data_IF_548912914299
#
_entry.id   IF_548912914299
#
_cell.length_a   1.000
_cell.length_b   1.000
_cell.length_c   1.000
_cell.angle_alpha   90.00
_cell.angle_beta   90.00
_cell.angle_gamma   90.00
#
_symmetry.space_group_name_H-M   'P 1'
#
loop_
_entity.id
_entity.type
_entity.pdbx_description
1 polymer ?
#
# COMPACT_ATOMS: atom_id res chain seq x y z
N UNK A 1 49.62 29.70 26.18
CA UNK A 1 49.24 29.21 25.04
C UNK A 1 50.04 28.74 24.62
N UNK A 2 49.69 26.84 24.46
CA UNK A 2 49.59 25.93 23.29
C UNK A 2 49.17 24.70 23.83
N UNK A 3 48.04 24.49 22.81
CA UNK A 3 47.04 23.74 22.80
C UNK A 3 48.10 22.35 22.37
N UNK A 4 47.62 21.28 23.26
CA UNK A 4 48.40 19.64 22.73
C UNK A 4 47.60 19.41 21.40
N UNK A 5 48.55 19.42 20.47
CA UNK A 5 47.74 18.32 19.21
C UNK A 5 48.10 17.13 19.51
N UNK A 6 46.57 16.86 19.52
CA UNK A 6 46.10 15.16 20.23
C UNK A 6 46.00 14.20 18.46
N UNK A 7 47.67 13.90 18.66
CA UNK A 7 47.91 12.86 17.74
C UNK A 7 46.91 11.87 17.37
N UNK A 8 46.14 11.94 16.08
CA UNK A 8 44.91 11.03 16.01
C UNK A 8 46.00 9.61 15.66
N UNK A 9 45.47 8.54 16.82
CA UNK A 9 45.44 7.18 16.83
C UNK A 9 45.31 6.70 15.07
N UNK A 10 46.69 5.92 14.79
CA UNK A 10 46.06 5.35 12.90
C UNK A 10 44.99 4.54 13.16
N UNK A 11 44.84 3.74 14.01
CA UNK A 11 43.55 2.86 14.01
C UNK A 11 42.26 3.67 14.30
N UNK A 12 42.17 4.61 14.88
CA UNK A 12 40.95 5.49 14.72
C UNK A 12 40.49 6.37 13.61
N UNK A 13 41.50 6.83 12.88
CA UNK A 13 41.30 7.20 11.11
C UNK A 13 40.68 6.04 10.47
N UNK A 14 41.27 5.06 10.49
CA UNK A 14 40.70 3.93 9.52
C UNK A 14 39.58 3.53 10.19
N UNK A 15 38.82 3.63 11.31
CA UNK A 15 37.59 3.33 12.10
C UNK A 15 36.81 4.32 11.51
N UNK A 16 37.13 5.66 11.27
CA UNK A 16 36.50 6.66 11.30
C UNK A 16 36.16 6.42 9.73
N UNK A 17 37.27 6.32 8.77
CA UNK A 17 36.51 6.47 7.22
C UNK A 17 35.73 5.46 6.76
N UNK A 18 36.34 4.08 7.59
CA UNK A 18 35.39 3.11 7.27
C UNK A 18 33.81 2.81 7.56
N UNK A 19 33.63 3.87 8.92
CA UNK A 19 32.32 4.55 9.38
C UNK A 19 31.53 5.58 8.21
N UNK A 20 32.91 6.53 7.67
CA UNK A 20 32.19 7.64 6.88
C UNK A 20 32.09 7.46 5.77
N UNK A 21 32.46 5.89 4.89
CA UNK A 21 31.58 5.39 3.32
C UNK A 21 30.78 4.17 4.04
N UNK A 22 30.90 3.47 4.55
CA UNK A 22 30.33 2.67 4.78
C UNK A 22 28.21 2.80 5.38
N UNK A 23 28.49 3.75 6.46
CA UNK A 23 27.03 4.36 6.57
C UNK A 23 26.70 5.20 5.43
N UNK A 24 26.70 5.90 4.47
CA UNK A 24 25.76 6.00 3.75
C UNK A 24 25.30 5.34 2.31
N UNK A 25 26.43 4.66 2.00
CA UNK A 25 26.25 3.79 1.28
C UNK A 25 25.37 2.55 1.61
N UNK A 26 25.17 2.30 3.09
CA UNK A 26 23.98 1.34 3.71
C UNK A 26 22.61 2.26 3.78
N UNK A 27 22.87 3.51 4.20
CA UNK A 27 21.36 3.86 3.88
C UNK A 27 20.61 3.98 3.25
N UNK A 28 21.88 4.34 1.73
CA UNK A 28 21.19 4.46 0.49
C UNK A 28 20.91 3.13 -0.19
N UNK A 29 21.09 2.35 0.61
CA UNK A 29 20.49 0.81 -0.17
C UNK A 29 19.30 0.57 0.65
N UNK A 30 19.40 1.37 2.27
CA UNK A 30 17.83 1.09 2.77
C UNK A 30 16.83 1.44 2.06
N UNK A 31 17.08 3.41 1.52
CA UNK A 31 16.20 4.31 1.63
C UNK A 31 15.92 3.90 0.03
N UNK A 32 16.61 3.17 -1.18
CA UNK A 32 16.11 2.47 -2.69
C UNK A 32 15.23 1.43 -2.43
N UNK A 33 15.47 0.34 -1.39
CA UNK A 33 14.60 -0.64 -1.26
C UNK A 33 13.30 -0.47 -0.50
N UNK A 34 13.23 0.81 0.58
CA UNK A 34 11.88 0.86 0.93
C UNK A 34 10.95 2.10 -0.15
N UNK A 35 11.97 2.54 -1.30
CA UNK A 35 11.21 3.15 -2.64
C UNK A 35 10.81 2.56 -3.37
N UNK A 36 11.39 1.16 -3.65
CA UNK A 36 10.55 0.13 -4.70
C UNK A 36 9.55 -1.07 -3.77
N UNK A 37 9.94 -0.77 -2.78
CA UNK A 37 8.97 -1.39 -2.09
C UNK A 37 7.39 -0.81 -2.33
N UNK A 38 7.31 0.66 -2.59
CA UNK A 38 6.26 1.24 -2.60
C UNK A 38 6.16 1.10 -4.45
N UNK A 39 6.50 1.28 -5.10
CA UNK A 39 6.37 1.11 -7.07
C UNK A 39 5.78 -0.06 -7.27
N UNK A 40 6.11 -1.19 -6.63
CA UNK A 40 5.60 -2.47 -7.32
C UNK A 40 4.03 -3.02 -6.62
N UNK A 41 3.78 -2.23 -5.99
CA UNK A 41 2.27 -2.48 -6.27
C UNK A 41 0.99 -2.00 -6.94
N UNK A 42 1.38 -1.15 -7.94
CA UNK A 42 0.89 -0.46 -8.82
C UNK A 42 0.73 -0.78 -10.07
N UNK A 43 1.23 -2.25 -10.44
CA UNK A 43 1.40 -2.89 -11.99
C UNK A 43 0.00 -4.02 -11.23
N UNK A 44 -1.29 -3.81 -10.39
CA UNK A 44 -2.45 -4.71 -10.72
C UNK A 44 -3.39 -4.11 -11.91
N UNK A 45 -2.97 -4.67 -12.78
CA UNK A 45 -3.93 -4.63 -14.11
C UNK A 45 -5.25 -4.19 -13.41
N UNK A 46 -6.24 -3.33 -14.39
CA UNK A 46 -7.38 -3.28 -13.98
C UNK A 46 -8.45 -4.76 -14.07
N UNK A 47 -8.62 -5.38 -12.80
CA UNK A 47 -9.37 -6.27 -12.58
C UNK A 47 -10.75 -5.48 -13.55
N UNK A 48 -11.61 -6.41 -14.32
CA UNK A 48 -12.83 -5.94 -15.12
C UNK A 48 -13.53 -5.39 -14.27
N UNK A 49 -13.84 -4.10 -14.20
CA UNK A 49 -13.61 -3.34 -13.25
C UNK A 49 -15.06 -3.95 -12.34
N UNK A 50 -15.60 -4.30 -11.14
CA UNK A 50 -16.34 -5.50 -10.85
C UNK A 50 -17.72 -4.13 -10.59
N UNK A 51 -18.62 -4.19 -11.25
CA UNK A 51 -19.82 -3.13 -11.33
C UNK A 51 -21.16 -4.08 -10.61
N UNK A 52 -21.51 -2.97 -9.94
CA UNK A 52 -23.10 -3.43 -9.23
C UNK A 52 -24.09 -3.86 -10.39
N UNK A 53 -23.94 -2.88 -11.35
CA UNK A 53 -24.62 -3.01 -12.34
C UNK A 53 -24.36 -4.16 -13.31
N UNK A 54 -23.44 -4.56 -13.49
CA UNK A 54 -22.83 -5.82 -14.57
C UNK A 54 -23.05 -6.87 -14.13
N UNK A 55 -22.23 -6.76 -12.95
CA UNK A 55 -22.04 -8.06 -12.18
C UNK A 55 -23.45 -8.54 -11.40
N UNK A 56 -23.77 -7.90 -10.38
CA UNK A 56 -24.49 -8.23 -9.20
C UNK A 56 -26.10 -7.86 -9.63
N UNK A 57 -26.45 -6.77 -9.89
CA UNK A 57 -28.01 -6.68 -10.37
C UNK A 57 -28.86 -7.71 -11.24
N UNK A 58 -28.05 -8.62 -12.29
CA UNK A 58 -28.51 -9.55 -13.00
C UNK A 58 -28.88 -10.60 -11.94
N UNK A 59 -28.12 -10.74 -11.18
CA UNK A 59 -28.49 -12.36 -9.91
C UNK A 59 -29.55 -12.00 -9.58
N UNK A 60 -29.49 -10.77 -8.95
CA UNK A 60 -30.78 -10.30 -7.90
C UNK A 60 -32.21 -10.37 -8.74
N UNK A 61 -31.66 -9.99 -9.85
CA UNK A 61 -32.90 -9.78 -10.93
C UNK A 61 -33.55 -11.43 -11.11
N UNK A 62 -33.06 -12.47 -11.23
CA UNK A 62 -33.01 -13.45 -11.36
C UNK A 62 -33.71 -14.26 -10.30
N UNK A 63 -33.36 -14.04 -8.63
CA UNK A 63 -33.64 -14.60 -7.57
C UNK A 63 -34.02 -14.05 -6.82
N UNK A 64 -34.31 -12.85 -6.46
CA UNK A 64 -34.62 -11.80 -5.33
C UNK A 64 -35.71 -10.74 -5.88
N UNK A 65 -35.64 -10.29 -6.93
CA UNK A 65 -36.31 -8.81 -6.97
C UNK A 65 -37.63 -9.15 -6.83
N UNK A 66 -38.07 -10.89 -7.53
CA UNK A 66 -39.93 -11.36 -6.92
C UNK A 66 -40.22 -11.08 -6.14
N UNK A 67 -39.71 -11.03 -4.64
CA UNK A 67 -40.53 -10.79 -3.52
C UNK A 67 -39.35 -9.67 -2.56
N UNK A 68 -38.10 -9.14 -3.43
CA UNK A 68 -37.72 -8.22 -2.23
C UNK A 68 -37.29 -6.93 -3.50
N UNK A 69 -38.48 -6.16 -3.91
CA UNK A 69 -37.81 -4.91 -4.90
C UNK A 69 -39.09 -4.88 -6.12
N UNK A 70 -39.84 -5.78 -6.30
CA UNK A 70 -40.40 -5.48 -7.47
C UNK A 70 -41.67 -4.97 -6.78
N UNK A 71 -42.10 -5.54 -6.20
CA UNK A 71 -43.60 -4.93 -5.31
C UNK A 71 -43.86 -4.36 -4.35
N UNK A 72 -44.75 -3.44 -3.89
CA UNK A 72 -44.54 -2.73 -2.75
C UNK A 72 -44.63 -3.19 -1.25
N UNK A 73 -45.24 -4.39 -1.32
CA UNK A 73 -44.97 -5.60 -0.22
C UNK A 73 -43.45 -6.17 0.03
N UNK A 74 -42.76 -6.25 0.51
CA UNK A 74 -41.53 -6.79 0.94
C UNK A 74 -41.85 -7.81 1.40
N UNK A 75 -41.49 -9.43 0.76
CA UNK A 75 -41.18 -10.24 1.84
C UNK A 75 -39.80 -10.04 3.07
N UNK A 76 -39.83 -10.35 4.24
CA UNK A 76 -38.97 -10.59 4.75
C UNK A 76 -38.23 -9.25 5.58
N UNK A 77 -39.08 -8.14 5.56
CA UNK A 77 -38.74 -6.74 5.77
C UNK A 77 -37.54 -6.03 4.97
N UNK A 78 -37.07 -7.14 3.78
CA UNK A 78 -35.94 -6.96 3.03
C UNK A 78 -36.20 -6.03 1.96
N UNK A 79 -35.74 -5.14 1.60
CA UNK A 79 -35.57 -4.14 0.18
C UNK A 79 -33.98 -3.98 -0.58
N UNK A 80 -34.47 -4.81 -1.94
CA UNK A 80 -32.93 -4.81 -2.40
C UNK A 80 -32.97 -3.82 -3.95
N UNK A 81 -34.28 -2.88 -3.72
CA UNK A 81 -33.76 -2.04 -4.31
C UNK A 81 -32.84 -1.01 -4.27
N UNK A 82 -32.31 0.00 -5.27
CA UNK A 82 -31.06 0.58 -4.88
C UNK A 82 -31.71 2.31 -4.42
N UNK A 83 -31.59 2.43 -3.09
CA UNK A 83 -32.31 3.14 -2.31
C UNK A 83 -31.20 4.49 -2.41
N UNK A 84 -30.79 5.76 -2.74
CA UNK A 84 -29.76 6.37 -2.75
C UNK A 84 -29.56 7.11 -1.11
#
# INVERSE_FOLDING_TARGET
>A
MLAARRESDPTSTMIIWLTMMLRPSLMTLVLISSFHWSLGCQLAAAADDLTYEQHIRPIFRAHCFDCHGATEELEGELDLRQVR
#
